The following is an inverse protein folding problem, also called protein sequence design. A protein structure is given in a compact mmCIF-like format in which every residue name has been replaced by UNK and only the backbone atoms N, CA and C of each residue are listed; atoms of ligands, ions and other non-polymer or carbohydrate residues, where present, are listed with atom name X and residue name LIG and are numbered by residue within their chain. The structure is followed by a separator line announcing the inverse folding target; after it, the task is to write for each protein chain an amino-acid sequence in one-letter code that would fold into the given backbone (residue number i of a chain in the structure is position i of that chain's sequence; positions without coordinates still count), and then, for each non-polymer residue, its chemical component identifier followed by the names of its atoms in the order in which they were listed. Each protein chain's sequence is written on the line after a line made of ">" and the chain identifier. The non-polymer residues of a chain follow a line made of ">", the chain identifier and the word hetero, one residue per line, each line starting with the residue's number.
data_IF_826417825930
#
_entry.id   IF_826417825930
#
_cell.length_a   1.000
_cell.length_b   1.000
_cell.length_c   1.000
_cell.angle_alpha   90.00
_cell.angle_beta   90.00
_cell.angle_gamma   90.00
#
_symmetry.space_group_name_H-M   'P 1'
#
loop_
_entity.id
_entity.type
_entity.pdbx_description
1 polymer ?
#
# COMPACT_ATOMS: atom_id res chain seq x y z
N UNK A 1 47.19 19.47 10.76
CA UNK A 1 46.06 19.58 11.57
C UNK A 1 44.58 19.33 10.92
N UNK A 2 44.11 20.44 10.49
CA UNK A 2 43.13 20.71 9.94
C UNK A 2 42.07 20.58 8.58
N UNK A 3 43.35 19.86 8.14
CA UNK A 3 42.42 19.32 6.38
C UNK A 3 41.67 17.85 6.66
N UNK A 4 42.39 17.22 7.32
CA UNK A 4 41.87 16.29 7.63
C UNK A 4 40.63 16.13 8.46
N UNK A 5 40.49 16.91 9.20
CA UNK A 5 39.29 16.79 9.96
C UNK A 5 37.86 17.16 9.09
N UNK A 6 37.93 18.33 8.10
CA UNK A 6 36.56 18.75 7.04
C UNK A 6 37.12 17.60 5.86
N UNK A 7 37.75 16.31 5.85
CA UNK A 7 37.86 15.68 4.50
C UNK A 7 36.89 14.91 5.11
N UNK A 8 36.93 14.36 6.36
CA UNK A 8 36.36 13.21 7.05
C UNK A 8 35.39 13.91 7.24
N UNK A 9 34.66 15.10 8.03
CA UNK A 9 33.46 15.81 7.89
C UNK A 9 32.54 15.41 6.42
N UNK A 10 32.63 16.51 5.75
CA UNK A 10 32.51 15.80 4.17
C UNK A 10 32.09 14.40 3.39
N UNK A 11 32.81 13.35 3.96
CA UNK A 11 32.64 12.16 3.73
C UNK A 11 31.65 11.51 4.62
N UNK A 12 31.60 12.26 5.67
CA UNK A 12 30.44 11.28 6.60
C UNK A 12 29.01 11.76 6.13
N UNK A 13 29.07 13.11 5.67
CA UNK A 13 28.11 14.21 5.17
C UNK A 13 27.82 13.49 4.13
N UNK A 14 28.16 13.05 3.16
CA UNK A 14 28.37 12.37 1.72
C UNK A 14 27.45 11.32 2.00
N UNK A 15 28.13 10.63 2.99
CA UNK A 15 27.55 9.08 3.51
C UNK A 15 26.11 8.99 4.29
N UNK A 16 25.81 9.47 5.12
CA UNK A 16 24.64 10.23 5.61
C UNK A 16 23.41 10.78 4.78
N UNK A 17 24.03 11.29 3.73
CA UNK A 17 23.28 11.90 2.79
C UNK A 17 22.58 10.87 1.88
N UNK A 18 23.70 10.11 1.25
CA UNK A 18 23.36 9.03 0.50
C UNK A 18 22.93 7.46 1.33
N UNK A 19 22.88 7.31 2.52
CA UNK A 19 21.96 6.60 3.14
C UNK A 19 20.81 7.01 3.78
N UNK A 20 20.54 8.43 3.63
CA UNK A 20 19.31 8.83 3.52
C UNK A 20 18.57 8.65 2.38
N UNK A 21 18.66 8.38 1.24
CA UNK A 21 18.28 8.82 -0.69
C UNK A 21 18.06 7.29 -0.91
N UNK A 22 18.62 6.00 -0.34
CA UNK A 22 18.48 5.44 -0.12
C UNK A 22 17.52 4.13 0.48
N UNK A 23 17.29 5.28 1.18
CA UNK A 23 16.00 4.34 2.61
C UNK A 23 14.34 4.53 2.16
N UNK A 24 14.08 5.63 1.14
CA UNK A 24 12.83 6.17 0.81
C UNK A 24 12.33 5.56 -0.32
N UNK A 25 10.89 5.46 0.10
CA UNK A 25 9.71 4.25 -0.59
C UNK A 25 9.03 5.09 -1.48
N UNK A 26 8.18 4.79 -2.75
CA UNK A 26 7.05 4.51 -2.78
C UNK A 26 6.19 3.66 -2.27
N UNK A 27 5.21 4.34 -1.97
CA UNK A 27 3.77 2.96 -1.53
C UNK A 27 2.36 3.15 -2.31
N UNK A 28 2.17 2.10 -2.20
CA UNK A 28 0.21 1.56 -2.47
C UNK A 28 -0.07 0.77 -0.90
N UNK A 29 -0.71 1.67 0.12
CA UNK A 29 -1.92 1.02 0.69
C UNK A 29 -2.92 0.36 0.32
N UNK A 30 -3.09 -0.84 -0.06
CA UNK A 30 -4.61 -0.87 -0.86
C UNK A 30 -5.62 -1.48 0.35
N UNK A 31 -6.97 -1.88 -0.05
CA UNK A 31 -7.42 -2.98 0.87
C UNK A 31 -7.80 -3.85 -0.72
N UNK A 32 -8.32 -4.95 -0.22
CA UNK A 32 -9.21 -6.27 -1.40
C UNK A 32 -9.93 -6.25 -1.93
N UNK A 33 -11.15 -6.26 -0.38
CA UNK A 33 -12.95 -5.77 -1.26
C UNK A 33 -12.76 -4.80 -1.77
N UNK A 34 -13.45 -4.69 -2.84
CA UNK A 34 -13.98 -3.12 -3.51
C UNK A 34 -12.90 -2.50 -4.11
N UNK A 35 -11.67 -3.48 -4.22
CA UNK A 35 -10.40 -2.75 -5.08
C UNK A 35 -10.00 -3.88 -6.06
N UNK A 36 -9.52 -5.06 -5.19
CA UNK A 36 -8.91 -6.13 -5.89
C UNK A 36 -10.14 -6.90 -6.56
N UNK A 37 -11.81 -6.42 -6.34
CA UNK A 37 -12.31 -7.35 -6.90
C UNK A 37 -13.73 -6.56 -6.86
N UNK A 38 -14.82 -6.27 -6.76
CA UNK A 38 -15.82 -5.81 -7.03
C UNK A 38 -17.20 -6.30 -6.81
N UNK A 39 -18.39 -6.42 -6.24
CA UNK A 39 -19.56 -7.13 -5.68
C UNK A 39 -19.95 -7.97 -7.27
N UNK A 40 -19.99 -6.89 -8.40
CA UNK A 40 -20.46 -7.82 -9.60
C UNK A 40 -19.46 -8.87 -9.87
N UNK A 41 -18.18 -8.42 -9.87
CA UNK A 41 -17.35 -10.17 -10.53
C UNK A 41 -17.41 -10.96 -8.85
N UNK A 42 -17.44 -10.53 -7.75
CA UNK A 42 -17.69 -11.97 -6.96
C UNK A 42 -19.21 -12.71 -6.84
N UNK A 43 -20.40 -11.67 -7.38
CA UNK A 43 -21.33 -12.23 -8.19
C UNK A 43 -21.43 -13.57 -9.15
N UNK A 44 -20.52 -12.93 -10.31
CA UNK A 44 -20.53 -13.36 -11.73
C UNK A 44 -19.79 -14.51 -11.67
N UNK A 45 -18.98 -14.42 -10.71
CA UNK A 45 -17.21 -14.92 -10.85
C UNK A 45 -17.24 -16.35 -9.28
N UNK A 46 -18.76 -16.84 -8.96
CA UNK A 46 -18.84 -18.24 -8.04
C UNK A 46 -17.63 -18.45 -8.20
N UNK A 47 -16.72 -18.63 -6.37
CA UNK A 47 -14.66 -19.14 -6.12
C UNK A 47 -14.10 -18.56 -6.78
N UNK A 48 -13.74 -17.54 -7.78
CA UNK A 48 -12.76 -16.54 -7.85
C UNK A 48 -13.35 -15.09 -6.93
N UNK A 49 -11.85 -14.76 -6.13
CA UNK A 49 -12.03 -13.90 -5.11
C UNK A 49 -11.00 -12.66 -5.82
N UNK A 50 -10.57 -12.61 -6.83
CA UNK A 50 -9.34 -11.68 -7.14
C UNK A 50 -10.04 -11.54 -8.88
N UNK A 51 -9.72 -10.16 -9.09
CA UNK A 51 -9.96 -9.72 -10.21
C UNK A 51 -9.05 -9.52 -10.87
N UNK A 52 -8.73 -9.94 -11.91
CA UNK A 52 -7.59 -10.08 -13.02
C UNK A 52 -7.38 -9.05 -13.37
N UNK A 53 -7.90 -8.08 -13.71
CA UNK A 53 -8.41 -7.00 -14.64
C UNK A 53 -7.68 -5.66 -13.25
N UNK A 54 -8.07 -5.73 -12.25
CA UNK A 54 -8.02 -5.26 -11.30
C UNK A 54 -6.53 -5.13 -10.81
N UNK A 55 -6.07 -6.39 -10.76
CA UNK A 55 -4.64 -6.88 -10.54
C UNK A 55 -3.60 -6.16 -11.40
N UNK A 56 -3.85 -6.21 -13.28
CA UNK A 56 -3.57 -5.27 -13.84
C UNK A 56 -2.94 -4.08 -14.05
N UNK A 57 -4.29 -3.35 -13.37
CA UNK A 57 -4.32 -1.68 -12.95
C UNK A 57 -3.42 -1.47 -11.32
N UNK A 58 -3.56 -2.14 -10.55
CA UNK A 58 -2.48 -2.49 -9.40
C UNK A 58 -1.07 -2.43 -9.96
N UNK A 59 -0.85 -3.44 -11.15
CA UNK A 59 0.41 -3.32 -11.69
C UNK A 59 1.31 -2.15 -12.57
N UNK A 60 0.44 -1.47 -13.14
CA UNK A 60 0.50 -0.54 -13.67
C UNK A 60 1.15 0.34 -12.79
N UNK A 61 0.71 1.10 -11.58
CA UNK A 61 0.92 1.63 -10.58
C UNK A 61 2.32 1.04 -10.29
N UNK A 62 2.53 0.25 -10.00
CA UNK A 62 3.89 -0.27 -9.50
C UNK A 62 4.72 -0.22 -10.55
N UNK A 63 4.40 -0.67 -11.54
CA UNK A 63 5.57 -0.34 -12.83
C UNK A 63 5.78 0.65 -12.87
N UNK A 64 4.87 1.92 -13.00
CA UNK A 64 5.19 3.21 -12.96
C UNK A 64 5.95 4.21 -12.06
N UNK A 65 6.01 3.36 -10.45
CA UNK A 65 5.97 4.06 -9.50
C UNK A 65 7.00 3.57 -8.45
N UNK A 66 7.50 2.14 -9.19
CA UNK A 66 8.26 1.14 -8.05
C UNK A 66 7.87 1.34 -6.53
N UNK A 67 6.46 1.16 -6.63
CA UNK A 67 6.29 1.36 -5.18
C UNK A 67 5.90 -0.11 -4.04
N UNK A 68 6.29 0.06 -3.25
CA UNK A 68 6.05 -1.09 -2.37
C UNK A 68 4.68 -1.67 -2.20
N UNK A 69 3.77 -2.56 -2.43
CA UNK A 69 2.44 -3.00 -1.72
C UNK A 69 2.57 -3.25 -0.05
N UNK A 70 2.11 -2.29 0.54
CA UNK A 70 1.35 -2.43 2.00
C UNK A 70 -0.17 -2.92 1.71
N UNK A 71 -0.45 -3.58 2.43
CA UNK A 71 -1.76 -4.55 2.67
C UNK A 71 -2.79 -3.50 4.02
N UNK A 72 -3.99 -3.32 3.82
CA UNK A 72 -4.78 -2.47 4.79
C UNK A 72 -5.78 -3.35 4.91
N UNK A 73 -5.96 -4.53 4.22
CA UNK A 73 -6.80 -4.83 4.32
C UNK A 73 -7.27 -6.09 5.69
N UNK A 74 -8.65 -6.07 5.84
CA UNK A 74 -8.67 -7.44 7.00
C UNK A 74 -8.21 -8.97 6.60
N UNK A 75 -7.71 -9.50 5.41
CA UNK A 75 -6.98 -10.07 4.82
C UNK A 75 -5.41 -9.90 5.80
N UNK A 76 -4.71 -9.32 5.38
CA UNK A 76 -3.83 -8.85 6.03
C UNK A 76 -3.01 -10.05 6.73
N UNK A 77 -3.64 -10.22 8.43
CA UNK A 77 -2.86 -11.22 8.63
C UNK A 77 -2.66 -12.34 8.48
N UNK A 78 -3.39 -12.95 7.35
CA UNK A 78 -3.47 -14.49 6.70
C UNK A 78 -2.86 -13.92 5.63
N UNK A 79 -2.61 -13.17 5.03
CA UNK A 79 -1.80 -13.02 3.77
C UNK A 79 -0.37 -12.87 4.41
N UNK A 80 -0.22 -11.85 5.45
CA UNK A 80 1.56 -12.01 5.94
C UNK A 80 2.09 -13.56 6.55
N UNK A 81 0.78 -14.26 6.93
CA UNK A 81 0.99 -15.55 7.79
C UNK A 81 1.52 -16.46 6.47
N UNK A 82 0.79 -16.08 5.39
CA UNK A 82 0.87 -17.31 4.46
C UNK A 82 -0.06 -18.20 4.22
N UNK A 83 -0.86 -17.78 4.73
CA UNK A 83 -2.21 -19.13 5.06
C UNK A 83 -2.53 -19.68 3.81
N UNK A 84 -2.09 -20.31 2.93
CA UNK A 84 -2.16 -20.36 1.49
C UNK A 84 -3.69 -22.10 1.78
N UNK A 85 -3.83 -22.63 2.69
CA UNK A 85 -4.93 -22.82 3.42
C UNK A 85 -6.28 -22.18 2.53
N UNK A 86 -6.72 -21.15 2.72
CA UNK A 86 -7.31 -19.97 2.65
C UNK A 86 -7.50 -19.94 1.51
N UNK A 87 -8.48 -20.57 0.46
CA UNK A 87 -8.88 -20.09 -1.02
C UNK A 87 -8.69 -19.03 -1.54
N UNK A 88 -9.32 -17.68 -0.64
CA UNK A 88 -9.00 -16.23 -0.99
C UNK A 88 -7.48 -15.63 -0.99
N UNK A 89 -6.71 -16.09 0.14
CA UNK A 89 -5.31 -15.89 0.39
C UNK A 89 -4.77 -16.66 -1.01
N UNK A 90 -4.36 -17.85 -0.75
CA UNK A 90 -4.22 -18.35 -1.99
C UNK A 90 -4.16 -17.66 -3.70
N UNK A 91 -5.51 -17.43 -4.07
CA UNK A 91 -5.78 -16.81 -5.02
C UNK A 91 -5.20 -15.04 -5.21
N UNK A 92 -5.23 -14.92 -4.04
CA UNK A 92 -4.23 -13.08 -3.83
C UNK A 92 -3.03 -13.54 -3.88
N UNK A 93 -2.64 -14.42 -3.38
CA UNK A 93 -0.42 -14.66 -3.48
C UNK A 93 -0.84 -14.84 -4.68
N UNK A 94 -1.08 -15.76 -5.47
CA UNK A 94 -0.91 -16.27 -6.79
C UNK A 94 -1.46 -15.65 -7.85
N UNK A 95 -1.96 -14.63 -8.04
CA UNK A 95 -2.31 -13.44 -8.65
C UNK A 95 -1.85 -12.33 -8.59
N UNK A 96 -1.01 -12.07 -7.24
CA UNK A 96 0.05 -10.97 -7.20
C UNK A 96 1.60 -11.84 -8.10
N UNK A 97 1.89 -12.57 -7.56
CA UNK A 97 3.20 -13.88 -7.97
C UNK A 97 3.14 -13.64 -9.87
N UNK A 98 2.12 -14.29 -10.26
CA UNK A 98 2.07 -14.13 -11.93
C UNK A 98 2.13 -13.35 -12.29
N UNK A 99 2.00 -11.79 -11.92
CA UNK A 99 1.88 -9.97 -12.35
C UNK A 99 3.48 -9.63 -11.66
N UNK A 100 4.00 -10.81 -11.38
CA UNK A 100 5.71 -10.09 -10.71
C UNK A 100 5.40 -9.10 -9.40
N UNK A 101 4.67 -9.02 -8.78
CA UNK A 101 4.30 -8.45 -7.83
C UNK A 101 4.05 -9.43 -6.49
N UNK A 102 4.59 -8.91 -4.93
CA UNK A 102 4.37 -9.60 -3.78
C UNK A 102 3.94 -8.57 -3.42
N UNK A 103 3.21 -8.71 -1.63
CA UNK A 103 2.83 -8.15 -0.71
C UNK A 103 4.27 -7.94 0.12
N UNK A 104 4.64 -7.02 0.17
CA UNK A 104 5.63 -6.27 0.93
C UNK A 104 5.68 -6.19 2.21
N UNK A 105 4.96 -5.59 2.93
CA UNK A 105 4.15 -5.31 4.46
C UNK A 105 2.62 -5.71 4.36
N UNK A 106 2.48 -4.96 5.75
CA UNK A 106 0.99 -4.41 6.23
C UNK A 106 0.79 -3.68 7.29
N UNK A 107 -0.23 -2.79 7.16
CA UNK A 107 -0.16 -1.82 8.46
C UNK A 107 -0.83 -2.49 9.92
N UNK A 108 -0.53 -2.08 10.74
CA UNK A 108 -0.25 -2.80 12.05
C UNK A 108 -2.62 -2.73 12.64
N UNK A 109 -2.69 -3.88 13.42
CA UNK A 109 -3.70 -4.54 13.26
C UNK A 109 -4.38 -3.53 14.64
N UNK A 110 -6.01 -3.62 14.33
CA UNK A 110 -6.62 -2.97 15.41
C UNK A 110 -6.84 -2.85 16.41
N UNK A 111 -5.96 -3.89 17.39
CA UNK A 111 -5.46 -4.28 18.97
C UNK A 111 -4.39 -3.82 18.92
N UNK A 112 -3.14 -3.57 18.09
CA UNK A 112 -1.99 -2.85 18.57
C UNK A 112 -2.15 -1.57 18.22
N UNK A 113 -3.01 -0.85 17.71
CA UNK A 113 -3.22 0.13 17.45
C UNK A 113 -4.40 1.33 18.37
N UNK A 114 -5.19 0.30 19.06
CA UNK A 114 -6.06 0.32 20.22
C UNK A 114 -5.14 0.87 21.60
N UNK A 115 -4.68 -0.05 21.57
CA UNK A 115 -3.27 -0.29 22.56
C UNK A 115 -2.48 1.31 22.76
N UNK A 116 -1.99 1.41 22.03
CA UNK A 116 -1.23 2.32 21.22
C UNK A 116 -2.00 3.97 22.12
N UNK A 117 -3.22 3.90 21.21
CA UNK A 117 -4.22 5.65 20.65
C UNK A 117 -4.87 5.65 21.45
N UNK A 118 -5.90 4.48 22.06
CA UNK A 118 -7.25 4.22 22.34
C UNK A 118 -8.17 4.20 21.64
N UNK A 119 -7.92 4.43 20.00
CA UNK A 119 -8.59 4.18 19.30
C UNK A 119 -8.09 3.61 18.21
N UNK A 120 -9.03 3.22 16.89
CA UNK A 120 -8.38 2.47 15.72
C UNK A 120 -9.28 3.01 14.40
N UNK A 121 -8.68 3.85 13.26
CA UNK A 121 -9.60 3.49 12.30
C UNK A 121 -8.11 2.70 11.48
N UNK A 122 -8.61 2.71 10.30
CA UNK A 122 -7.06 2.38 9.07
C UNK A 122 -6.84 3.11 8.65
N UNK A 123 -7.26 4.78 8.96
CA UNK A 123 -6.50 5.87 8.88
C UNK A 123 -5.28 6.11 9.74
N UNK A 124 -5.44 5.75 11.23
CA UNK A 124 -4.60 5.73 11.89
C UNK A 124 -3.21 4.59 11.42
N UNK A 125 -4.10 3.54 11.24
CA UNK A 125 -2.52 2.56 10.71
C UNK A 125 -1.58 3.10 9.39
N UNK A 126 -2.75 3.40 8.68
CA UNK A 126 -1.82 4.49 7.40
C UNK A 126 -1.28 5.09 8.03
N UNK A 127 -1.41 6.43 9.10
CA UNK A 127 -0.72 7.47 9.14
C UNK A 127 0.82 6.96 9.91
N UNK A 128 0.10 6.19 11.13
CA UNK A 128 1.85 5.50 11.52
C UNK A 128 2.07 5.02 11.21
N UNK A 129 2.15 4.39 10.02
CA UNK A 129 2.99 3.82 9.06
C UNK A 129 3.97 4.45 8.05
N UNK A 130 3.14 5.12 7.48
CA UNK A 130 4.01 6.19 7.04
C UNK A 130 5.05 7.51 7.87
N UNK A 131 4.66 7.22 9.34
CA UNK A 131 5.38 7.77 10.37
C UNK A 131 6.94 7.51 10.53
N UNK A 132 6.41 6.07 10.30
CA UNK A 132 7.71 5.16 11.50
C UNK A 132 8.84 4.68 9.97
N UNK A 133 8.36 5.09 8.69
CA UNK A 133 9.07 4.42 7.95
C UNK A 133 9.32 5.60 6.56
N UNK A 134 10.25 5.32 6.25
CA UNK A 134 10.48 6.66 5.20
C UNK A 134 9.98 6.52 4.26
N UNK A 135 8.50 6.66 4.12
CA UNK A 135 7.54 6.97 2.89
C UNK A 135 8.21 8.42 2.12
N UNK A 136 8.40 8.12 0.72
CA UNK A 136 8.28 9.33 -0.28
C UNK A 136 7.49 10.02 -0.39
N UNK A 137 6.21 8.69 -1.59
CA UNK A 137 5.31 9.67 -2.43
C UNK A 137 4.20 7.96 -1.59
N UNK A 138 3.14 8.27 -1.61
CA UNK A 138 2.21 7.28 -1.28
C UNK A 138 0.33 7.11 -1.75
N UNK A 139 -0.05 6.26 -1.97
CA UNK A 139 -1.90 6.42 -2.44
C UNK A 139 -2.29 5.65 -1.52
N UNK A 140 -3.83 5.74 -1.43
CA UNK A 140 -4.40 4.68 -0.14
C UNK A 140 -5.74 4.54 -1.26
N UNK A 141 -5.21 2.85 -1.82
CA UNK A 141 -6.49 2.39 -2.72
C UNK A 141 -7.57 1.64 -1.65
N UNK A 142 -9.01 2.44 -1.34
CA UNK A 142 -10.06 1.45 -0.37
C UNK A 142 -10.93 1.99 -1.38
N UNK A 143 -12.21 1.89 -0.85
CA UNK A 143 -13.69 1.62 -0.88
C UNK A 143 -14.49 2.47 -0.18
N UNK A 144 -13.98 2.48 1.30
CA UNK A 144 -14.43 2.86 2.51
C UNK A 144 -13.74 3.94 2.78
N UNK A 145 -14.94 5.04 3.24
CA UNK A 145 -14.01 6.03 3.89
C UNK A 145 -14.01 5.50 5.74
N UNK A 146 -12.62 5.86 5.90
CA UNK A 146 -12.23 5.50 7.41
C UNK A 146 -11.41 6.72 7.91
N UNK A 147 -12.18 7.89 7.73
CA UNK A 147 -12.05 9.06 8.49
C UNK A 147 -10.39 9.67 7.48
N UNK A 148 -10.80 9.61 6.16
CA UNK A 148 -9.34 9.58 5.94
C UNK A 148 -8.99 11.33 6.00
N UNK A 149 -10.00 12.07 5.57
CA UNK A 149 -9.69 13.74 6.04
C UNK A 149 -9.32 14.15 7.48
N UNK A 150 -10.29 13.52 8.39
CA UNK A 150 -10.11 13.51 10.22
C UNK A 150 -8.09 13.47 10.14
N UNK A 151 -7.60 12.87 9.32
CA UNK A 151 -5.90 12.35 9.25
C UNK A 151 -5.50 12.55 8.50
N UNK A 152 -5.84 13.66 7.45
CA UNK A 152 -5.07 14.36 6.80
C UNK A 152 -4.80 13.72 5.81
N UNK A 153 -5.41 12.60 5.18
CA UNK A 153 -4.86 11.62 4.02
C UNK A 153 -5.94 11.29 2.91
N UNK A 154 -6.87 12.62 2.88
CA UNK A 154 -7.73 12.46 2.33
C UNK A 154 -7.10 13.19 0.59
N UNK A 155 -6.21 13.76 0.05
CA UNK A 155 -5.72 13.54 -0.76
C UNK A 155 -4.82 12.52 -1.47
N UNK A 156 -4.55 12.04 -0.67
CA UNK A 156 -4.10 10.43 -1.29
C UNK A 156 -4.95 9.32 -0.95
N UNK A 157 -5.77 9.54 -0.98
CA UNK A 157 -7.02 8.59 -1.08
C UNK A 157 -7.29 8.41 -2.69
N UNK A 158 -7.99 7.29 -3.33
CA UNK A 158 -8.41 7.30 -4.11
C UNK A 158 -9.53 6.27 -3.82
N UNK A 159 -10.35 6.57 -3.86
CA UNK A 159 -12.67 5.87 -3.45
C UNK A 159 -12.25 5.32 -4.90
N UNK A 160 -12.55 4.43 -4.42
CA UNK A 160 -12.51 2.88 -5.37
C UNK A 160 -14.25 2.34 -5.15
N UNK A 161 -14.73 2.95 -4.89
CA UNK A 161 -16.33 2.55 -4.47
C UNK A 161 -17.32 2.50 -5.96
N UNK A 162 -16.55 1.54 -6.34
CA UNK A 162 -17.98 1.02 -7.94
C UNK A 162 -17.99 -0.41 -7.58
N UNK A 163 -19.10 -0.67 -7.11
CA UNK A 163 -19.86 -2.07 -6.77
C UNK A 163 -19.95 -2.67 -8.40
N UNK A 164 -19.22 -2.31 -9.20
CA UNK A 164 -19.53 -3.06 -10.84
C UNK A 164 -18.05 -3.33 -11.15
N UNK A 165 -17.01 -2.45 -10.66
CA UNK A 165 -15.83 -2.78 -11.47
C UNK A 165 -14.24 -3.00 -10.01
N UNK A 166 -14.57 -2.49 -9.07
CA UNK A 166 -13.42 -1.98 -8.05
C UNK A 166 -12.05 -0.79 -8.60
N UNK A 167 -11.07 -1.20 -8.77
CA UNK A 167 -10.23 -0.16 -9.28
C UNK A 167 -9.92 -0.53 -10.55
N UNK A 168 -10.07 0.95 -11.02
CA UNK A 168 -10.68 1.10 -12.39
C UNK A 168 -9.18 1.51 -12.86
N UNK A 169 -8.86 1.62 -14.59
CA UNK A 169 -7.58 1.88 -15.18
C UNK A 169 -7.70 3.75 -14.76
N UNK A 170 -8.61 4.32 -14.92
CA UNK A 170 -8.71 5.91 -14.69
C UNK A 170 -8.10 5.75 -13.02
N UNK A 171 -8.57 5.35 -12.21
CA UNK A 171 -7.76 5.03 -10.56
C UNK A 171 -6.79 5.22 -10.28
N UNK A 172 -6.11 4.20 -11.36
CA UNK A 172 -4.52 3.69 -11.91
C UNK A 172 -3.76 4.99 -12.15
N UNK A 173 -4.10 5.56 -13.05
CA UNK A 173 -3.66 7.06 -13.71
C UNK A 173 -3.37 7.72 -12.82
N UNK A 174 -4.49 8.09 -11.82
CA UNK A 174 -5.05 9.06 -10.73
C UNK A 174 -3.67 8.83 -9.49
N UNK A 175 -3.71 6.98 -8.84
CA UNK A 175 -2.83 6.68 -8.31
C UNK A 175 -1.26 7.19 -8.80
N UNK A 176 -0.93 6.87 -10.03
CA UNK A 176 0.89 6.81 -10.04
C UNK A 176 0.97 8.90 -10.49
N UNK A 177 -0.11 9.64 -10.73
CA UNK A 177 -0.23 10.89 -10.51
C UNK A 177 -0.20 11.83 -8.95
N UNK A 178 -0.62 10.63 -8.14
CA UNK A 178 -0.71 11.14 -6.46
C UNK A 178 1.10 10.78 -5.91
N UNK A 179 0.97 9.63 -6.15
CA UNK A 179 2.71 9.46 -5.74
C UNK A 179 3.62 10.15 -6.82
N UNK A 180 3.60 10.17 -7.47
CA UNK A 180 4.96 11.41 -8.16
C UNK A 180 4.82 12.95 -8.35
N UNK A 181 3.74 13.09 -7.37
CA UNK A 181 4.04 15.00 -6.68
C UNK A 181 5.15 14.91 -5.91
#
# INVERSE_FOLDING_TARGET
>A
LNGDKIRKQGARELVNKKIGEYDRMNVVFFDVDGVLNSEKFLCDKQGEFINPKNVANLKMIVDATHAKLVMTSDWRKQVIDKDVSKAHVRELIGRLADAGMEVYGATSSGDELRSKYGDYTRACAVKDYVTANSVEGYVILDDMDMDWEAHELDSHWINTENVLVGLSEADARNAISIINK
#
